data_IF_728753645443
#
_entry.id   IF_728753645443
#
_cell.length_a   1.000
_cell.length_b   1.000
_cell.length_c   1.000
_cell.angle_alpha   90.00
_cell.angle_beta   90.00
_cell.angle_gamma   90.00
#
_symmetry.space_group_name_H-M   'P 1'
#
loop_
_entity.id
_entity.type
_entity.pdbx_description
1 polymer ?
#
# COMPACT_ATOMS: atom_id res chain seq x y z
N UNK A 1 -18.05 -33.28 51.45
CA UNK A 1 -16.04 -32.50 51.29
C UNK A 1 -16.41 -32.32 49.89
N UNK A 2 -16.16 -33.18 48.66
CA UNK A 2 -15.93 -32.65 47.50
C UNK A 2 -16.65 -31.52 46.42
N UNK A 3 -18.16 -30.76 46.89
CA UNK A 3 -18.88 -30.23 46.03
C UNK A 3 -18.49 -28.73 46.65
N UNK A 4 -17.59 -28.79 47.96
CA UNK A 4 -17.88 -27.57 48.06
C UNK A 4 -16.00 -27.28 47.84
N UNK A 5 -15.22 -27.90 47.44
CA UNK A 5 -13.99 -27.67 46.89
C UNK A 5 -14.40 -27.53 45.23
N UNK A 6 -15.30 -28.10 44.35
CA UNK A 6 -15.09 -27.67 43.04
C UNK A 6 -15.78 -26.37 42.69
N UNK A 7 -16.46 -26.05 43.63
CA UNK A 7 -16.85 -24.57 43.54
C UNK A 7 -16.27 -23.55 44.29
N UNK A 8 -14.77 -23.50 45.03
CA UNK A 8 -13.61 -22.56 45.10
C UNK A 8 -12.92 -22.91 43.96
N UNK A 9 -12.74 -23.98 43.17
CA UNK A 9 -11.66 -24.35 42.33
C UNK A 9 -12.54 -23.19 41.15
N UNK A 10 -13.53 -23.36 41.01
CA UNK A 10 -14.59 -22.72 39.83
C UNK A 10 -14.15 -21.05 39.82
N UNK A 11 -14.78 -20.82 40.84
CA UNK A 11 -14.40 -19.61 41.31
C UNK A 11 -13.14 -19.00 41.29
N UNK A 12 -12.43 -19.47 41.77
CA UNK A 12 -10.63 -19.33 41.48
C UNK A 12 -10.70 -19.05 39.67
N UNK A 13 -10.78 -19.96 39.09
CA UNK A 13 -10.86 -20.07 37.80
C UNK A 13 -11.37 -18.66 36.95
N UNK A 14 -12.54 -18.29 37.37
CA UNK A 14 -13.30 -17.27 36.89
C UNK A 14 -13.27 -15.91 37.46
N UNK A 15 -11.84 -15.81 38.12
CA UNK A 15 -11.00 -14.68 38.97
C UNK A 15 -9.69 -14.52 38.20
N UNK A 16 -9.58 -15.36 37.42
CA UNK A 16 -8.01 -15.04 36.77
C UNK A 16 -8.53 -14.77 34.87
N UNK A 17 -9.55 -14.44 34.67
CA UNK A 17 -9.82 -14.14 33.22
C UNK A 17 -10.41 -12.31 33.38
N UNK A 18 -10.14 -11.94 34.79
CA UNK A 18 -10.77 -10.42 34.51
C UNK A 18 -9.22 -9.71 34.23
N UNK A 19 -8.51 -9.96 33.10
CA UNK A 19 -7.32 -9.07 32.29
C UNK A 19 -8.22 -7.89 32.52
N UNK A 20 -7.82 -6.33 33.82
CA UNK A 20 -8.34 -5.23 33.07
C UNK A 20 -8.50 -4.80 31.44
N UNK A 21 -9.93 -5.03 30.94
CA UNK A 21 -9.80 -3.83 30.06
C UNK A 21 -9.88 -2.29 30.52
N UNK A 22 -8.81 -1.80 30.27
CA UNK A 22 -8.30 -0.70 30.57
C UNK A 22 -9.72 0.22 30.62
N UNK A 23 -10.76 0.48 31.65
CA UNK A 23 -12.08 1.35 31.48
C UNK A 23 -11.62 2.56 30.40
N UNK A 24 -12.23 2.66 29.24
CA UNK A 24 -11.67 4.00 28.33
C UNK A 24 -12.18 5.14 29.21
N UNK A 25 -12.88 5.09 30.11
CA UNK A 25 -13.01 6.32 30.95
C UNK A 25 -11.86 6.73 31.90
N UNK A 26 -10.49 5.72 31.99
CA UNK A 26 -9.84 6.26 32.72
C UNK A 26 -8.24 6.60 31.90
N UNK A 27 -8.66 6.92 30.81
CA UNK A 27 -7.66 7.72 30.21
C UNK A 27 -7.88 9.07 29.51
N UNK A 28 -7.00 9.94 30.43
CA UNK A 28 -6.60 11.30 30.18
C UNK A 28 -5.42 12.24 30.18
N UNK A 29 -5.10 12.79 29.56
CA UNK A 29 -4.37 13.92 29.69
C UNK A 29 -4.39 14.46 28.12
N UNK A 30 -3.22 14.67 27.61
CA UNK A 30 -3.27 15.63 26.45
C UNK A 30 -1.77 15.01 25.15
N UNK A 31 -2.47 14.72 23.94
CA UNK A 31 -1.55 14.27 23.37
C UNK A 31 -1.67 15.08 21.93
N UNK A 32 -0.29 14.96 21.18
CA UNK A 32 -0.14 15.58 20.14
C UNK A 32 0.19 14.56 19.14
N UNK A 33 -0.46 14.53 18.07
CA UNK A 33 -0.86 13.61 16.86
C UNK A 33 -0.24 14.12 15.86
N UNK A 34 0.50 13.93 15.02
CA UNK A 34 1.17 14.75 13.10
C UNK A 34 -0.19 13.76 12.73
N UNK A 35 -1.04 14.27 11.40
CA UNK A 35 -1.84 13.94 10.71
C UNK A 35 -1.49 14.35 9.47
N UNK A 36 -1.80 13.14 8.85
CA UNK A 36 -1.84 13.61 7.13
C UNK A 36 -3.47 14.21 6.61
N UNK A 37 -3.14 14.78 5.76
CA UNK A 37 -4.33 15.92 4.94
C UNK A 37 -4.16 15.29 3.35
N UNK A 38 -5.06 15.22 2.56
CA UNK A 38 -4.48 15.44 1.15
C UNK A 38 -5.13 16.94 0.45
N UNK A 39 -4.14 17.50 -0.06
CA UNK A 39 -4.21 18.48 -0.88
C UNK A 39 -5.60 18.81 -1.93
N UNK A 40 -6.67 17.93 -1.77
CA UNK A 40 -7.72 17.48 -2.46
C UNK A 40 -8.79 18.14 -1.94
N UNK A 41 -8.66 18.50 -1.26
CA UNK A 41 -9.91 19.04 0.34
C UNK A 41 -11.01 18.00 0.16
N UNK A 42 -10.01 16.72 0.25
CA UNK A 42 -10.59 14.93 1.05
C UNK A 42 -9.79 15.05 2.22
N UNK A 43 -9.55 16.23 3.17
CA UNK A 43 -9.30 16.49 3.92
C UNK A 43 -9.69 14.73 5.15
N UNK A 44 -10.85 14.10 5.48
CA UNK A 44 -10.95 12.95 6.16
C UNK A 44 -10.44 11.75 5.69
N UNK A 45 -9.77 11.88 3.90
CA UNK A 45 -9.28 10.57 3.84
C UNK A 45 -7.97 9.74 4.18
N UNK A 46 -7.09 10.92 4.95
CA UNK A 46 -5.73 10.27 4.95
C UNK A 46 -4.88 9.90 6.55
N UNK A 47 -6.43 10.31 7.95
CA UNK A 47 -6.01 10.90 8.90
C UNK A 47 -7.12 10.30 9.44
N UNK A 48 -6.05 9.49 11.02
CA UNK A 48 -6.65 9.27 12.17
C UNK A 48 -7.56 10.94 13.46
N UNK A 49 -8.29 11.47 12.46
CA UNK A 49 -8.25 12.31 13.23
C UNK A 49 -10.19 12.92 13.40
N UNK A 50 -10.51 13.43 14.66
CA UNK A 50 -11.71 13.65 15.01
C UNK A 50 -11.57 15.04 15.79
N UNK A 51 -11.72 16.08 16.03
CA UNK A 51 -10.83 17.29 15.81
C UNK A 51 -12.26 18.32 16.42
N UNK A 52 -13.21 18.53 15.43
CA UNK A 52 -14.32 19.04 15.22
C UNK A 52 -15.70 17.76 14.65
N UNK A 53 -16.82 18.21 15.47
CA UNK A 53 -18.11 17.59 14.67
C UNK A 53 -17.90 17.79 13.53
N UNK A 54 -18.54 16.92 12.66
CA UNK A 54 -18.54 16.43 11.08
C UNK A 54 -16.62 16.07 10.55
N UNK A 55 -16.07 15.84 11.48
CA UNK A 55 -14.98 15.01 10.97
C UNK A 55 -15.11 13.42 11.33
N UNK A 56 -14.50 12.64 10.26
CA UNK A 56 -14.91 11.17 10.08
C UNK A 56 -14.95 10.62 11.64
N UNK A 57 -13.92 11.04 12.62
CA UNK A 57 -13.74 10.27 13.57
C UNK A 57 -14.16 10.66 14.94
N UNK A 58 -14.85 12.03 14.89
CA UNK A 58 -15.07 12.67 15.82
C UNK A 58 -16.19 12.25 16.91
N UNK A 59 -17.02 11.46 16.56
CA UNK A 59 -18.03 10.96 17.52
C UNK A 59 -17.29 9.59 18.25
N UNK A 60 -16.74 8.75 17.64
CA UNK A 60 -16.15 7.92 18.01
C UNK A 60 -15.01 8.13 19.23
N UNK A 61 -14.11 8.73 18.50
CA UNK A 61 -13.08 9.58 19.27
C UNK A 61 -13.37 9.93 20.66
N UNK A 62 -14.78 10.84 20.80
CA UNK A 62 -15.24 11.82 21.66
C UNK A 62 -15.54 10.53 22.75
N UNK A 63 -16.28 9.49 22.27
CA UNK A 63 -16.49 8.68 23.12
C UNK A 63 -15.86 7.33 23.45
N UNK A 64 -15.24 7.21 22.75
CA UNK A 64 -13.61 6.50 23.41
C UNK A 64 -12.65 6.83 24.59
N UNK A 65 -12.91 8.56 24.39
CA UNK A 65 -11.55 8.67 24.90
C UNK A 65 -12.30 10.51 25.53
N UNK A 66 -12.98 10.31 26.76
CA UNK A 66 -13.92 11.72 27.05
C UNK A 66 -13.29 12.23 27.77
N UNK A 67 -12.07 12.04 28.05
CA UNK A 67 -11.03 13.08 28.98
C UNK A 67 -9.99 13.23 28.46
N UNK A 68 -9.46 13.22 27.47
CA UNK A 68 -8.37 13.18 26.68
C UNK A 68 -8.18 14.18 25.48
N UNK A 69 -7.18 15.29 25.89
CA UNK A 69 -7.35 16.11 24.69
C UNK A 69 -6.36 15.71 23.66
N UNK A 70 -6.81 16.41 22.62
CA UNK A 70 -5.72 15.95 21.61
C UNK A 70 -6.02 17.24 20.94
N UNK A 71 -4.30 17.07 20.03
CA UNK A 71 -4.07 18.64 19.68
C UNK A 71 -3.75 17.36 18.10
N UNK A 72 -4.04 17.82 16.81
CA UNK A 72 -3.38 17.46 16.18
C UNK A 72 -2.68 18.07 15.30
N UNK A 73 -1.90 17.91 14.67
CA UNK A 73 -0.90 19.00 13.80
C UNK A 73 -0.80 18.15 12.45
N UNK A 74 -1.43 19.28 11.21
CA UNK A 74 -1.58 18.84 10.27
C UNK A 74 -0.44 18.84 9.07
N UNK A 75 -0.09 18.18 8.23
CA UNK A 75 0.90 18.01 7.01
C UNK A 75 1.76 17.82 7.68
N UNK A 76 2.14 17.34 8.84
CA UNK A 76 4.33 16.52 9.05
C UNK A 76 3.92 15.13 9.46
N UNK A 77 4.96 15.29 8.59
CA UNK A 77 5.00 13.29 8.80
C UNK A 77 7.02 13.01 9.30
N UNK A 78 6.65 11.74 8.69
CA UNK A 78 8.21 11.33 9.38
C UNK A 78 9.25 11.97 8.90
N UNK A 79 9.51 12.47 7.66
CA UNK A 79 10.81 13.60 7.12
C UNK A 79 10.87 14.33 8.44
N UNK A 80 10.12 14.43 8.91
CA UNK A 80 10.60 15.82 10.05
C UNK A 80 10.77 15.86 11.36
N UNK A 81 9.87 14.20 12.13
CA UNK A 81 10.27 13.75 13.09
C UNK A 81 11.90 14.01 13.84
N UNK A 82 12.54 13.47 13.30
CA UNK A 82 14.44 13.77 13.84
C UNK A 82 14.57 15.14 14.32
N UNK A 83 13.84 16.33 13.35
CA UNK A 83 14.57 18.24 13.77
C UNK A 83 13.11 17.80 14.78
N UNK A 84 12.19 17.69 15.14
CA UNK A 84 11.34 17.63 15.66
C UNK A 84 11.35 17.56 16.94
N UNK A 85 11.74 16.07 16.81
CA UNK A 85 12.63 15.49 17.99
C UNK A 85 13.66 16.12 19.10
N UNK A 86 15.02 16.53 17.94
CA UNK A 86 15.74 17.73 18.31
C UNK A 86 15.49 18.72 19.28
N UNK A 87 14.60 19.28 18.91
CA UNK A 87 14.14 20.46 19.03
C UNK A 87 12.84 20.52 20.55
N UNK A 88 12.84 19.39 20.81
CA UNK A 88 12.10 18.45 22.02
C UNK A 88 10.53 19.12 21.96
N UNK A 89 10.08 19.38 20.53
CA UNK A 89 9.16 19.20 19.62
C UNK A 89 8.03 18.47 19.18
N UNK A 90 8.88 17.16 19.54
CA UNK A 90 8.07 16.03 19.03
C UNK A 90 6.58 15.42 18.87
N UNK A 91 5.72 15.30 18.06
CA UNK A 91 4.50 14.55 18.92
C UNK A 91 4.38 12.92 19.64
N UNK A 92 3.39 13.06 19.96
CA UNK A 92 3.36 11.18 20.94
C UNK A 92 2.90 10.62 19.59
N UNK A 93 2.65 10.81 18.73
CA UNK A 93 1.99 9.57 17.82
C UNK A 93 2.52 10.63 16.06
N UNK A 94 3.26 9.91 15.37
CA UNK A 94 3.33 10.53 13.94
C UNK A 94 3.03 9.68 13.29
N UNK A 95 2.70 9.85 11.99
CA UNK A 95 2.59 8.61 10.79
C UNK A 95 3.58 8.99 9.78
N UNK A 96 4.13 7.74 8.95
CA UNK A 96 4.36 7.34 7.62
C UNK A 96 3.24 7.14 6.33
N UNK A 97 3.73 7.53 5.41
CA UNK A 97 3.32 6.82 4.57
C UNK A 97 4.00 6.39 2.73
N UNK A 98 4.41 5.34 2.41
CA UNK A 98 4.69 5.04 1.79
C UNK A 98 4.95 3.60 2.26
N UNK A 99 6.60 2.89 1.61
CA UNK A 99 6.57 1.66 1.59
C UNK A 99 7.72 1.40 3.22
N UNK A 100 7.05 0.67 3.87
CA UNK A 100 7.35 0.87 5.35
C UNK A 100 8.84 0.13 5.19
N UNK A 101 8.98 -1.20 4.80
CA UNK A 101 10.56 -1.77 4.64
C UNK A 101 11.78 -0.71 4.35
N UNK A 102 11.44 0.62 3.23
CA UNK A 102 12.41 1.49 2.97
C UNK A 102 12.31 2.59 4.04
N UNK A 103 11.15 2.97 4.92
CA UNK A 103 11.15 4.28 5.80
C UNK A 103 11.73 3.94 7.33
N UNK A 104 11.24 2.66 7.78
CA UNK A 104 11.04 1.85 9.26
C UNK A 104 12.65 2.03 9.60
N UNK A 105 13.28 0.81 8.69
CA UNK A 105 15.18 1.51 8.99
C UNK A 105 15.49 2.45 9.42
N UNK A 106 14.84 3.70 8.69
CA UNK A 106 15.48 4.92 9.13
C UNK A 106 15.43 6.03 10.38
N UNK A 107 13.97 5.44 10.76
CA UNK A 107 13.04 5.82 11.80
C UNK A 107 14.16 4.63 12.88
N UNK A 108 14.34 3.80 13.19
CA UNK A 108 14.99 3.05 13.56
C UNK A 108 16.20 3.20 14.17
N UNK A 109 16.89 3.27 13.11
CA UNK A 109 18.57 3.85 12.95
C UNK A 109 18.80 5.16 14.21
N UNK A 110 17.85 5.75 14.10
CA UNK A 110 17.84 7.44 14.98
C UNK A 110 17.17 7.25 16.37
N UNK A 111 16.22 5.94 16.43
CA UNK A 111 16.01 5.76 17.67
C UNK A 111 14.33 6.47 18.08
N UNK A 112 13.60 6.75 16.73
CA UNK A 112 12.65 7.68 16.58
C UNK A 112 11.35 7.16 17.18
N UNK A 113 10.93 5.30 17.05
CA UNK A 113 10.05 4.39 17.14
C UNK A 113 10.17 3.58 18.90
N UNK A 114 8.56 3.63 19.13
CA UNK A 114 8.89 2.75 20.31
C UNK A 114 8.24 1.31 19.89
N UNK A 115 8.92 0.32 20.32
CA UNK A 115 8.71 -0.84 19.89
C UNK A 115 7.30 -1.47 20.67
N UNK A 116 6.75 -2.25 20.11
CA UNK A 116 5.10 -2.50 20.48
C UNK A 116 4.45 -3.63 21.19
N UNK A 117 5.33 -4.46 21.22
CA UNK A 117 5.71 -5.93 21.45
C UNK A 117 5.19 -5.63 23.40
N UNK A 118 5.18 -5.15 23.93
CA UNK A 118 5.13 -5.09 25.28
C UNK A 118 3.49 -4.70 25.68
N UNK A 119 2.60 -3.62 24.62
CA UNK A 119 1.64 -3.38 24.48
C UNK A 119 0.49 -4.42 24.30
N UNK A 120 0.94 -5.06 23.02
CA UNK A 120 0.36 -6.49 22.67
C UNK A 120 0.32 -7.18 23.20
N UNK A 121 1.64 -7.94 24.35
CA UNK A 121 1.32 -9.34 24.53
C UNK A 121 0.55 -9.50 25.25
N UNK A 122 -0.21 -8.57 25.57
CA UNK A 122 -1.26 -9.21 26.55
C UNK A 122 -3.09 -8.80 25.70
N UNK A 123 -2.59 -8.61 24.68
CA UNK A 123 -3.81 -8.39 23.55
C UNK A 123 -3.32 -9.01 22.16
N UNK A 124 -2.99 -10.24 22.28
CA UNK A 124 -2.81 -10.86 21.03
C UNK A 124 -3.47 -11.18 19.72
N UNK A 125 -4.83 -11.06 20.30
CA UNK A 125 -5.96 -11.17 19.45
C UNK A 125 -6.11 -10.22 18.69
N UNK A 126 -5.65 -8.97 19.13
CA UNK A 126 -5.54 -7.76 18.44
C UNK A 126 -5.19 -7.81 17.05
N UNK A 127 -3.51 -8.11 17.49
CA UNK A 127 -2.74 -8.08 15.71
C UNK A 127 -3.13 -9.24 15.21
N UNK A 128 -3.80 -10.42 15.47
CA UNK A 128 -3.98 -11.61 14.81
C UNK A 128 -5.13 -11.31 13.35
N UNK A 129 -5.74 -9.76 13.74
CA UNK A 129 -7.41 -9.46 12.80
C UNK A 129 -6.49 -9.09 11.29
N UNK A 130 -5.02 -8.90 11.65
CA UNK A 130 -4.35 -7.96 10.65
C UNK A 130 -3.67 -8.98 9.51
N UNK A 131 -3.88 -8.77 8.34
CA UNK A 131 -3.45 -9.87 7.39
C UNK A 131 -1.87 -9.60 7.23
N UNK A 132 -1.27 -11.13 7.78
CA UNK A 132 0.16 -11.11 7.88
C UNK A 132 1.26 -10.61 7.38
N UNK A 133 1.21 -10.41 6.04
CA UNK A 133 1.98 -9.59 4.84
C UNK A 133 1.92 -7.97 5.46
N UNK A 134 1.08 -7.20 5.65
CA UNK A 134 1.19 -6.35 6.26
C UNK A 134 2.05 -5.61 7.42
N UNK A 135 1.25 -6.47 8.30
CA UNK A 135 2.48 -6.34 9.87
C UNK A 135 4.07 -6.68 9.67
N UNK A 136 4.01 -7.51 8.68
CA UNK A 136 5.67 -8.25 8.56
C UNK A 136 6.52 -6.95 7.83
N UNK A 137 5.62 -6.41 7.43
CA UNK A 137 6.81 -4.52 6.74
C UNK A 137 6.98 -3.63 7.90
N UNK A 138 6.30 -3.89 8.94
CA UNK A 138 6.19 -2.81 9.90
C UNK A 138 7.08 -3.38 11.27
N UNK A 139 7.65 -4.81 10.79
CA UNK A 139 8.59 -5.60 12.10
C UNK A 139 9.73 -5.48 11.71
N UNK A 140 10.88 -5.57 12.85
CA UNK A 140 12.24 -5.16 12.60
C UNK A 140 12.67 -6.34 13.84
N UNK A 141 13.50 -7.33 13.63
CA UNK A 141 14.23 -8.04 14.45
C UNK A 141 13.06 -8.85 15.57
N UNK A 142 11.91 -9.27 15.11
CA UNK A 142 10.90 -9.35 16.00
C UNK A 142 10.39 -9.09 16.81
N UNK A 143 10.58 -7.29 16.29
CA UNK A 143 9.41 -6.23 17.30
C UNK A 143 8.67 -5.24 16.23
N UNK A 144 7.30 -5.50 16.22
CA UNK A 144 6.73 -4.65 15.79
C UNK A 144 6.59 -2.95 16.31
N UNK A 145 6.92 -2.31 15.22
CA UNK A 145 7.05 -0.43 15.60
C UNK A 145 5.80 0.14 15.06
N UNK A 146 5.20 -0.08 14.40
CA UNK A 146 3.83 1.18 13.44
C UNK A 146 2.89 -0.01 13.48
N UNK A 147 1.37 0.48 13.43
CA UNK A 147 0.49 0.13 13.01
C UNK A 147 -0.54 0.36 11.91
N UNK A 148 -0.97 -0.52 10.65
CA UNK A 148 -1.23 0.49 9.61
C UNK A 148 -2.45 0.78 9.75
N UNK A 149 -2.77 1.73 9.25
CA UNK A 149 -4.29 2.70 8.85
C UNK A 149 -5.19 2.50 7.55
N UNK A 150 -4.09 2.36 6.74
CA UNK A 150 -4.80 2.04 5.42
C UNK A 150 -3.49 1.59 4.52
N UNK A 151 -3.86 0.61 3.65
CA UNK A 151 -2.67 0.09 2.64
C UNK A 151 -3.22 -0.31 1.17
N UNK A 152 -2.50 0.07 0.61
CA UNK A 152 -2.16 0.27 -0.69
C UNK A 152 -1.42 -0.94 -1.47
N UNK A 153 -1.71 -2.02 -1.81
CA UNK A 153 -1.15 -3.12 -2.56
C UNK A 153 -0.78 -2.42 -4.14
N UNK A 154 -0.04 -2.90 -4.54
CA UNK A 154 0.29 -2.73 -5.99
C UNK A 154 -0.03 -3.62 -6.42
N UNK A 155 -0.36 -4.31 -7.93
CA UNK A 155 -0.95 -4.92 -8.05
C UNK A 155 -0.91 -4.64 -9.98
N UNK A 156 -2.25 -5.89 -10.20
CA UNK A 156 -2.35 -5.53 -12.06
C UNK A 156 -4.04 -5.37 -12.51
N UNK A 157 -4.52 -4.03 -12.74
CA UNK A 157 -5.94 -3.76 -12.87
C UNK A 157 -5.92 -5.05 -14.50
N UNK A 158 -7.21 -5.50 -14.38
CA UNK A 158 -7.22 -6.35 -15.57
C UNK A 158 -8.88 -5.69 -16.38
N UNK A 159 -8.48 -5.66 -17.51
CA UNK A 159 -9.94 -4.69 -17.79
C UNK A 159 -10.64 -6.11 -19.34
N UNK A 160 -11.71 -6.49 -18.26
CA UNK A 160 -12.24 -7.92 -18.82
C UNK A 160 -12.54 -7.74 -20.42
N UNK A 161 -13.27 -6.38 -20.37
CA UNK A 161 -14.45 -6.10 -21.85
C UNK A 161 -13.00 -6.30 -23.15
N UNK A 162 -11.61 -6.03 -23.00
CA UNK A 162 -10.76 -6.10 -23.82
C UNK A 162 -10.29 -7.58 -23.91
N UNK A 163 -10.47 -8.22 -22.70
CA UNK A 163 -10.28 -9.82 -22.94
C UNK A 163 -11.27 -10.18 -23.23
N UNK A 164 -12.62 -10.47 -23.24
CA UNK A 164 -13.77 -10.54 -23.85
C UNK A 164 -13.57 -10.26 -25.29
N UNK A 165 -13.33 -8.70 -26.19
CA UNK A 165 -13.30 -8.90 -27.13
C UNK A 165 -11.76 -9.07 -28.24
N UNK A 166 -11.20 -9.70 -27.32
CA UNK A 166 -9.99 -10.57 -27.94
C UNK A 166 -10.55 -12.16 -27.80
N UNK A 167 -11.09 -12.32 -26.85
CA UNK A 167 -12.03 -14.21 -26.77
C UNK A 167 -10.60 -14.79 -25.82
N UNK A 168 -9.98 -14.23 -24.86
CA UNK A 168 -9.10 -14.61 -24.28
C UNK A 168 -9.85 -14.59 -22.44
N UNK A 169 -9.20 -15.58 -22.10
CA UNK A 169 -9.94 -16.32 -20.86
C UNK A 169 -9.53 -15.04 -19.91
N UNK A 170 -10.65 -15.11 -18.66
CA UNK A 170 -9.72 -14.12 -17.31
C UNK A 170 -9.04 -15.15 -16.49
N UNK A 171 -7.98 -14.32 -16.39
CA UNK A 171 -6.37 -14.90 -15.63
C UNK A 171 -7.28 -15.51 -14.02
N UNK A 172 -6.21 -16.86 -13.44
CA UNK A 172 -6.45 -16.92 -12.16
C UNK A 172 -5.71 -15.82 -11.31
N UNK A 173 -6.17 -16.11 -10.39
CA UNK A 173 -5.04 -15.49 -9.14
C UNK A 173 -3.35 -15.63 -8.88
N UNK A 174 -3.76 -16.83 -9.20
CA UNK A 174 -2.61 -17.63 -9.35
C UNK A 174 -1.90 -17.64 -10.22
N UNK A 175 -2.25 -16.69 -11.35
CA UNK A 175 -1.62 -16.57 -12.87
C UNK A 175 -0.35 -16.57 -12.58
N UNK A 176 0.74 -17.00 -14.02
CA UNK A 176 1.81 -16.94 -13.70
C UNK A 176 2.70 -15.78 -14.75
N UNK A 177 3.53 -15.52 -14.89
CA UNK A 177 4.79 -14.59 -16.26
C UNK A 177 4.63 -15.05 -17.57
N UNK A 178 4.15 -16.50 -17.53
CA UNK A 178 4.04 -17.32 -18.93
C UNK A 178 2.44 -16.85 -19.40
N UNK A 179 1.37 -16.87 -18.41
CA UNK A 179 0.08 -17.06 -18.65
C UNK A 179 -0.42 -15.07 -18.95
N UNK A 180 0.59 -14.28 -18.27
CA UNK A 180 0.54 -12.81 -18.57
C UNK A 180 1.11 -12.45 -19.61
N UNK A 181 2.25 -13.12 -20.22
CA UNK A 181 2.83 -13.06 -21.72
C UNK A 181 1.50 -13.51 -22.85
N UNK A 182 1.23 -15.18 -22.70
CA UNK A 182 0.33 -15.53 -23.66
C UNK A 182 -0.82 -14.23 -23.68
N UNK A 183 -1.57 -13.97 -22.48
CA UNK A 183 -2.56 -12.78 -22.52
C UNK A 183 -2.10 -11.62 -23.16
N UNK A 184 -1.27 -11.15 -22.99
CA UNK A 184 -0.42 -9.83 -23.35
C UNK A 184 -0.02 -10.12 -25.10
N UNK A 185 0.29 -11.54 -25.59
CA UNK A 185 0.21 -11.57 -27.16
C UNK A 185 -1.12 -11.77 -27.60
N UNK A 186 -2.26 -12.25 -27.07
CA UNK A 186 -3.31 -12.53 -27.72
C UNK A 186 -4.47 -11.08 -27.81
N UNK A 187 -4.19 -10.50 -26.75
CA UNK A 187 -5.16 -9.05 -27.10
C UNK A 187 -4.66 -7.77 -27.99
N UNK A 188 -3.32 -8.18 -27.96
CA UNK A 188 -2.77 -6.90 -28.59
C UNK A 188 -2.70 -7.01 -30.15
N UNK A 189 -3.18 -5.76 -30.59
CA UNK A 189 -3.83 -6.01 -31.77
C UNK A 189 -4.03 -4.55 -32.14
N UNK A 190 -2.65 -3.75 -32.99
CA UNK A 190 -2.29 -2.35 -33.57
C UNK A 190 -3.01 -2.52 -35.04
N UNK A 191 -3.49 -3.29 -35.54
CA UNK A 191 -3.82 -3.08 -37.21
C UNK A 191 -5.03 -2.64 -37.45
N UNK A 192 -5.44 -1.91 -36.81
CA UNK A 192 -6.81 -0.29 -36.96
C UNK A 192 -5.57 0.81 -35.66
N UNK A 193 -4.80 1.65 -36.45
CA UNK A 193 -4.16 2.64 -35.74
C UNK A 193 -4.94 3.45 -34.76
N UNK A 194 -6.54 3.51 -35.22
CA UNK A 194 -7.05 4.45 -34.62
C UNK A 194 -8.30 3.81 -33.30
N UNK A 195 -8.17 2.51 -33.42
CA UNK A 195 -8.84 1.78 -32.35
C UNK A 195 -7.97 0.63 -32.06
N UNK A 196 -6.76 0.52 -31.21
CA UNK A 196 -5.75 -0.36 -31.07
C UNK A 196 -6.43 -0.81 -29.95
N UNK A 197 -6.01 -2.06 -29.56
CA UNK A 197 -6.10 -3.06 -28.41
C UNK A 197 -4.84 -3.15 -27.98
N UNK A 198 -4.68 -3.39 -26.89
CA UNK A 198 -2.77 -3.27 -26.26
C UNK A 198 -3.04 -3.66 -24.99
N UNK A 199 -2.18 -4.71 -24.37
CA UNK A 199 -2.32 -5.55 -23.03
C UNK A 199 -1.66 -4.52 -22.15
N UNK A 200 -0.87 -3.68 -22.17
CA UNK A 200 -0.04 -2.63 -21.08
C UNK A 200 -0.56 -1.13 -21.12
N UNK A 201 -1.05 -1.03 -19.86
CA UNK A 201 -1.74 0.52 -20.36
C UNK A 201 -0.29 1.53 -19.92
N UNK A 202 0.53 1.02 -19.52
CA UNK A 202 1.77 1.91 -19.89
C UNK A 202 3.64 1.48 -20.60
N UNK A 203 4.34 2.47 -20.57
CA UNK A 203 5.26 2.17 -21.25
C UNK A 203 6.93 2.35 -20.43
N UNK A 204 7.92 2.53 -20.94
CA UNK A 204 8.98 2.61 -19.83
C UNK A 204 8.85 4.44 -19.59
N UNK A 205 8.53 5.10 -20.23
CA UNK A 205 8.67 6.56 -20.63
C UNK A 205 8.07 6.98 -19.50
N UNK A 206 6.58 6.66 -18.77
CA UNK A 206 6.03 6.96 -17.78
C UNK A 206 6.59 6.48 -16.08
N UNK A 207 6.17 7.31 -15.31
CA UNK A 207 7.21 7.73 -14.18
C UNK A 207 6.74 6.09 -12.97
N UNK A 208 5.35 6.09 -12.56
CA UNK A 208 5.02 5.07 -12.14
C UNK A 208 5.06 3.36 -12.62
N UNK A 209 5.55 3.54 -13.69
CA UNK A 209 5.94 2.41 -14.04
C UNK A 209 6.75 1.41 -13.05
N UNK A 210 7.80 1.73 -12.65
CA UNK A 210 8.78 1.52 -12.16
C UNK A 210 8.03 0.16 -11.05
N UNK A 211 7.05 0.56 -10.27
CA UNK A 211 6.58 -0.65 -9.46
C UNK A 211 6.57 -1.86 -9.97
N UNK A 212 6.10 -1.65 -11.48
CA UNK A 212 5.62 -3.12 -12.14
C UNK A 212 6.92 -3.75 -12.23
N UNK A 213 7.95 -2.86 -12.36
CA UNK A 213 9.26 -3.88 -12.29
C UNK A 213 9.81 -4.42 -11.27
N UNK A 214 9.27 -3.68 -9.89
CA UNK A 214 9.66 -4.44 -8.65
C UNK A 214 8.45 -5.96 -8.61
N UNK A 215 7.44 -6.10 -9.73
CA UNK A 215 7.00 -7.54 -9.62
C UNK A 215 8.04 -8.56 -10.52
N UNK A 216 8.70 -8.25 -11.29
CA UNK A 216 9.77 -8.76 -11.98
C UNK A 216 11.25 -9.00 -11.01
N UNK A 217 11.40 -8.00 -10.20
CA UNK A 217 12.58 -8.41 -9.01
C UNK A 217 11.85 -9.55 -8.34
N UNK A 218 10.39 -9.57 -7.98
CA UNK A 218 10.10 -10.45 -7.07
C UNK A 218 10.14 -11.86 -7.39
N UNK A 219 9.30 -12.48 -8.65
CA UNK A 219 9.88 -13.40 -9.45
C UNK A 219 11.37 -14.36 -9.83
N UNK A 220 11.76 -12.81 -10.04
CA UNK A 220 13.78 -13.12 -10.34
C UNK A 220 14.42 -13.89 -8.83
N UNK A 221 13.67 -12.79 -7.76
CA UNK A 221 14.60 -13.27 -6.36
C UNK A 221 15.84 -11.85 -6.63
N UNK A 222 15.60 -10.91 -6.77
CA UNK A 222 16.45 -10.14 -6.93
C UNK A 222 16.70 -9.47 -5.18
N UNK A 223 18.26 -9.13 -4.34
CA UNK A 223 18.42 -9.01 -3.61
C UNK A 223 19.40 -7.53 -3.35
N UNK A 224 19.55 -7.24 -4.36
CA UNK A 224 20.64 -6.06 -4.38
C UNK A 224 20.75 -5.23 -4.00
N UNK A 225 19.29 -4.84 -3.47
CA UNK A 225 19.51 -3.20 -3.03
C UNK A 225 18.25 -3.17 -2.04
N UNK A 226 18.16 -2.21 -1.59
CA UNK A 226 17.14 -2.15 -0.26
C UNK A 226 17.71 -0.51 1.24
N UNK A 227 17.38 -0.50 2.37
CA UNK A 227 17.83 0.12 2.96
C UNK A 227 18.51 -0.72 4.11
N UNK A 228 19.95 -0.27 4.27
CA UNK A 228 20.33 -1.14 5.45
C UNK A 228 20.28 -0.73 7.36
N UNK A 229 20.06 -1.87 8.19
CA UNK A 229 20.37 -1.44 9.60
C UNK A 229 20.57 -0.33 9.82
N UNK A 230 21.31 0.23 9.60
CA UNK A 230 21.78 2.34 9.87
C UNK A 230 21.17 2.65 8.72
N UNK A 231 19.72 2.46 8.33
CA UNK A 231 19.11 3.72 7.82
C UNK A 231 19.60 3.92 6.36
N UNK A 232 20.44 3.73 5.69
CA UNK A 232 20.81 3.69 4.87
C UNK A 232 20.87 3.33 3.43
N UNK A 233 20.18 3.77 2.16
CA UNK A 233 19.98 3.21 0.98
C UNK A 233 21.32 2.93 0.24
N UNK A 234 21.39 1.46 0.12
CA UNK A 234 22.29 0.92 -0.97
C UNK A 234 21.68 -0.05 -1.82
N UNK A 235 22.59 0.07 -3.22
CA UNK A 235 21.77 -0.73 -4.67
C UNK A 235 23.21 -1.76 -4.80
N UNK A 236 23.29 -2.58 -5.56
CA UNK A 236 23.81 -3.40 -5.77
C UNK A 236 23.68 -4.97 -6.99
N UNK A 237 22.38 -3.88 -8.23
CA UNK A 237 22.07 -4.58 -9.22
C UNK A 237 22.41 -4.70 -10.33
N UNK A 238 24.12 -3.84 -10.49
CA UNK A 238 24.86 -4.23 -11.62
C UNK A 238 25.32 -5.38 -11.80
N UNK A 239 25.89 -5.93 -10.63
CA UNK A 239 26.16 -6.83 -10.16
C UNK A 239 25.68 -8.45 -9.50
N UNK A 240 24.55 -8.23 -9.50
CA UNK A 240 22.80 -9.13 -9.18
C UNK A 240 22.45 -9.69 -10.61
N UNK A 241 22.89 -11.34 -11.03
CA UNK A 241 22.47 -11.48 -12.35
C UNK A 241 20.65 -11.78 -12.48
N UNK A 242 20.35 -11.88 -11.11
CA UNK A 242 19.22 -12.06 -11.13
C UNK A 242 18.23 -10.58 -11.51
N UNK A 243 18.51 -9.30 -10.77
CA UNK A 243 18.53 -8.07 -11.38
C UNK A 243 18.71 -7.75 -12.48
N UNK A 244 19.66 -7.96 -13.43
CA UNK A 244 20.18 -8.11 -14.45
C UNK A 244 18.78 -8.87 -15.62
N UNK A 245 18.80 -10.05 -15.54
CA UNK A 245 17.62 -10.47 -15.69
C UNK A 245 16.30 -10.36 -15.62
N UNK A 246 15.98 -9.72 -14.37
CA UNK A 246 14.40 -9.24 -14.17
C UNK A 246 14.36 -8.06 -15.08
N UNK A 247 15.25 -7.56 -14.79
CA UNK A 247 14.96 -5.75 -15.50
C UNK A 247 15.30 -6.27 -17.44
N UNK A 248 16.16 -7.30 -17.95
CA UNK A 248 15.81 -7.32 -19.64
C UNK A 248 14.64 -7.96 -19.52
N UNK A 249 14.13 -8.80 -18.85
CA UNK A 249 12.73 -9.27 -19.41
C UNK A 249 11.88 -8.27 -18.71
N UNK A 250 11.71 -7.50 -18.11
CA UNK A 250 10.87 -6.10 -17.83
C UNK A 250 10.89 -5.36 -18.99
N UNK A 251 11.94 -4.97 -19.85
CA UNK A 251 12.24 -4.17 -20.70
C UNK A 251 11.85 -4.71 -22.11
N UNK A 252 12.06 -6.20 -22.39
CA UNK A 252 11.39 -6.89 -23.73
C UNK A 252 9.76 -6.41 -23.52
N UNK A 253 9.20 -6.40 -22.41
CA UNK A 253 7.50 -6.49 -22.62
C UNK A 253 7.58 -4.67 -23.02
N UNK A 254 8.57 -4.03 -22.12
CA UNK A 254 7.60 -2.25 -21.99
C UNK A 254 8.09 -1.84 -23.32
N UNK A 255 9.72 -2.27 -23.54
CA UNK A 255 10.25 -1.35 -24.59
C UNK A 255 10.75 -1.95 -25.89
N UNK A 256 10.24 -3.10 -26.41
CA UNK A 256 11.16 -3.29 -27.89
C UNK A 256 9.82 -3.12 -28.57
N UNK A 257 10.07 -2.11 -28.98
CA UNK A 257 9.26 -1.85 -30.21
C UNK A 257 7.75 -1.64 -30.06
N UNK A 258 7.81 -1.19 -28.68
CA UNK A 258 6.63 -0.64 -28.01
C UNK A 258 5.68 -2.22 -28.67
N UNK A 259 5.96 -3.45 -28.50
CA UNK A 259 5.03 -4.39 -28.89
C UNK A 259 3.56 -4.69 -28.38
N UNK A 260 3.40 -4.14 -26.70
CA UNK A 260 2.99 -4.48 -26.02
C UNK A 260 2.07 -3.27 -25.13
N UNK A 261 2.79 -1.81 -25.68
CA UNK A 261 2.34 -0.91 -25.32
C UNK A 261 2.23 0.15 -26.42
N UNK A 262 1.62 1.63 -26.31
CA UNK A 262 1.28 2.44 -27.64
C UNK A 262 2.80 3.49 -27.50
N UNK A 263 3.89 3.50 -28.51
CA UNK A 263 4.44 5.02 -28.34
C UNK A 263 3.93 6.52 -28.37
N UNK A 264 4.20 7.20 -28.26
CA UNK A 264 3.37 8.62 -28.23
C UNK A 264 2.81 8.83 -29.72
N UNK A 265 3.24 8.54 -30.76
CA UNK A 265 3.13 9.02 -32.21
C UNK A 265 1.75 7.92 -32.15
N UNK A 266 1.83 6.74 -31.65
CA UNK A 266 0.65 5.55 -32.09
C UNK A 266 -0.79 6.39 -30.97
N UNK A 267 -0.17 6.96 -30.06
CA UNK A 267 -1.47 7.54 -29.16
C UNK A 267 -2.03 8.79 -29.99
N UNK A 268 -1.26 9.17 -31.02
CA UNK A 268 -1.31 10.74 -31.37
C UNK A 268 -2.29 10.36 -32.89
N UNK A 269 -2.23 9.23 -33.85
CA UNK A 269 -3.14 8.82 -34.48
C UNK A 269 -4.19 7.95 -33.79
N UNK A 270 -3.79 7.22 -32.82
CA UNK A 270 -5.57 6.70 -32.00
C UNK A 270 -6.25 7.93 -31.28
N UNK A 271 -5.89 9.01 -31.55
CA UNK A 271 -6.32 10.64 -31.04
C UNK A 271 -6.62 10.37 -29.78
N UNK A 272 -5.12 9.67 -28.65
CA UNK A 272 -5.70 10.37 -27.35
C UNK A 272 -4.59 10.97 -26.76
N UNK A 273 -5.37 11.62 -25.54
CA UNK A 273 -4.37 13.26 -25.15
C UNK A 273 -3.44 12.58 -24.13
N UNK A 274 -1.96 12.55 -24.87
CA UNK A 274 -0.72 12.29 -23.99
C UNK A 274 -0.57 13.13 -22.94
N UNK A 275 -1.49 14.34 -22.57
CA UNK A 275 -1.22 15.26 -21.52
C UNK A 275 -2.09 14.39 -20.34
N UNK A 276 -2.99 13.08 -20.67
CA UNK A 276 -4.15 12.32 -20.15
C UNK A 276 -3.35 11.77 -18.60
N UNK A 277 -3.28 11.65 -17.84
CA UNK A 277 -2.34 10.51 -16.94
C UNK A 277 -3.14 9.21 -17.58
N UNK A 278 -2.65 8.23 -17.60
CA UNK A 278 -3.01 6.72 -17.34
C UNK A 278 -3.96 6.74 -18.56
N UNK A 279 -3.94 7.42 -19.73
CA UNK A 279 -4.84 7.81 -21.28
C UNK A 279 -5.37 6.40 -21.65
N UNK A 280 -4.26 5.42 -22.06
CA UNK A 280 -4.51 4.05 -22.54
C UNK A 280 -5.74 3.20 -21.93
N UNK A 281 -5.47 3.42 -20.53
CA UNK A 281 -6.11 2.78 -19.00
C UNK A 281 -7.60 3.24 -20.10
N UNK A 282 -7.92 4.61 -19.03
CA UNK A 282 -9.31 5.73 -19.24
C UNK A 282 -9.78 5.37 -20.54
N UNK A 283 -9.00 5.29 -21.71
CA UNK A 283 -9.52 4.78 -23.10
C UNK A 283 -9.78 3.31 -23.73
N UNK A 284 -10.07 2.73 -22.07
CA UNK A 284 -10.41 1.58 -22.44
C UNK A 284 -9.74 0.42 -23.12
N UNK A 285 -8.91 0.94 -23.73
CA UNK A 285 -7.75 -0.24 -25.26
C UNK A 285 -6.98 -1.37 -24.33
N UNK A 286 -6.45 -1.33 -23.42
CA UNK A 286 -5.66 -2.00 -22.61
C UNK A 286 -6.02 -2.73 -21.57
N UNK A 287 -5.36 -3.69 -21.58
CA UNK A 287 -6.14 -5.25 -20.93
C UNK A 287 -5.45 -4.98 -19.39
N UNK A 288 -4.60 -4.64 -19.42
CA UNK A 288 -3.66 -4.33 -18.32
C UNK A 288 -3.18 -3.19 -17.55
N UNK A 289 -2.93 -2.97 -16.76
CA UNK A 289 -2.70 -1.63 -16.08
C UNK A 289 -2.32 -1.91 -14.73
N UNK A 290 -0.80 -1.80 -14.63
CA UNK A 290 -0.20 -1.97 -13.17
C UNK A 290 -0.22 -0.95 -12.35
N UNK A 291 -0.72 -0.81 -10.87
CA UNK A 291 -0.57 0.46 -10.23
C UNK A 291 -1.68 0.38 -8.89
N UNK A 292 -1.53 0.96 -7.74
CA UNK A 292 -1.90 1.15 -6.53
C UNK A 292 -3.12 0.94 -6.79
N UNK A 293 -4.06 0.02 -5.65
CA UNK A 293 -5.31 -0.55 -5.58
C UNK A 293 -6.03 1.05 -5.23
N UNK A 294 -5.47 2.03 -4.83
CA UNK A 294 -6.22 3.27 -4.59
C UNK A 294 -6.42 3.76 -5.91
N UNK A 295 -5.36 3.84 -6.90
CA UNK A 295 -5.84 4.24 -8.07
C UNK A 295 -7.13 3.32 -9.11
N UNK A 296 -7.90 2.19 -8.49
CA UNK A 296 -8.73 1.42 -8.97
C UNK A 296 -9.99 2.38 -9.00
N UNK A 297 -10.28 2.23 -10.89
CA UNK A 297 -11.63 2.26 -11.24
C UNK A 297 -11.80 3.48 -11.66
N UNK A 298 -11.42 4.19 -12.80
CA UNK A 298 -12.28 4.69 -13.62
C UNK A 298 -13.19 4.17 -13.74
N UNK A 299 -14.07 6.20 -13.57
CA UNK A 299 -15.84 5.74 -13.09
C UNK A 299 -15.70 6.50 -14.20
N UNK A 300 -17.61 6.51 -14.64
CA UNK A 300 -17.90 7.47 -15.33
C UNK A 300 -18.08 8.88 -14.59
N UNK A 301 -19.73 9.57 -15.02
CA UNK A 301 -19.64 10.93 -14.78
C UNK A 301 -20.83 10.33 -13.51
N UNK A 302 -21.38 9.18 -13.42
CA UNK A 302 -22.28 8.42 -12.59
C UNK A 302 -21.66 7.66 -11.51
N UNK A 303 -20.05 7.73 -11.96
CA UNK A 303 -19.53 7.25 -10.02
C UNK A 303 -19.17 5.36 -10.52
N UNK A 304 -19.60 4.92 -11.56
CA UNK A 304 -20.26 3.85 -11.89
C UNK A 304 -19.08 3.54 -12.91
N UNK A 305 -17.86 2.24 -12.68
CA UNK A 305 -16.92 1.47 -13.58
C UNK A 305 -17.05 2.21 -15.08
N UNK A 306 -16.14 2.79 -15.76
CA UNK A 306 -16.14 2.95 -17.40
C UNK A 306 -16.21 1.52 -18.34
N UNK A 307 -15.65 0.11 -17.71
CA UNK A 307 -15.32 -0.77 -18.31
C UNK A 307 -15.51 -1.81 -17.14
N UNK A 308 -15.87 -2.83 -17.53
CA UNK A 308 -15.57 -3.99 -16.62
C UNK A 308 -13.99 -4.23 -16.10
N UNK A 309 -13.83 -4.07 -14.57
CA UNK A 309 -12.29 -4.14 -14.30
C UNK A 309 -11.81 -4.89 -13.17
N UNK A 310 -10.91 -5.93 -13.11
CA UNK A 310 -11.07 -6.67 -11.70
C UNK A 310 -9.24 -6.32 -10.97
N UNK A 311 -9.17 -6.40 -9.94
CA UNK A 311 -7.75 -5.86 -9.59
C UNK A 311 -7.07 -7.52 -9.46
N UNK A 312 -5.53 -7.80 -9.41
CA UNK A 312 -5.22 -8.99 -9.44
C UNK A 312 -3.94 -8.92 -8.62
N UNK A 313 -3.54 -9.70 -8.16
CA UNK A 313 -2.43 -9.79 -7.57
C UNK A 313 -0.95 -9.46 -8.78
N UNK A 314 0.50 -9.35 -8.31
CA UNK A 314 1.40 -9.57 -8.50
C UNK A 314 1.26 -11.34 -9.32
N UNK A 315 1.73 -11.88 -11.09
CA UNK A 315 1.79 -13.03 -11.24
C UNK A 315 2.91 -13.66 -10.58
N UNK A 316 3.01 -14.73 -10.41
CA UNK A 316 3.68 -15.94 -10.42
C UNK A 316 5.22 -16.11 -11.08
N UNK A 317 6.14 -16.22 -10.68
CA UNK A 317 7.53 -16.86 -11.66
C UNK A 317 6.66 -18.14 -12.63
N UNK A 318 7.45 -18.47 -13.45
CA UNK A 318 7.03 -19.66 -14.34
C UNK A 318 7.55 -20.97 -13.58
N UNK A 319 8.28 -21.27 -13.02
CA UNK A 319 8.84 -22.15 -12.09
C UNK A 319 8.39 -22.21 -10.56
N UNK A 320 7.09 -21.74 -10.09
CA UNK A 320 6.13 -21.42 -8.68
C UNK A 320 6.94 -20.39 -8.07
N UNK A 321 7.99 -19.46 -8.66
CA UNK A 321 8.33 -18.29 -7.63
C UNK A 321 7.41 -17.52 -7.03
N UNK A 322 6.79 -17.15 -5.98
CA UNK A 322 6.01 -16.21 -5.87
C UNK A 322 5.98 -14.76 -5.90
N UNK A 323 5.11 -14.50 -6.88
CA UNK A 323 4.57 -13.13 -7.24
C UNK A 323 4.79 -12.07 -5.62
N UNK A 324 5.05 -10.82 -5.79
CA UNK A 324 4.76 -9.54 -4.91
C UNK A 324 4.98 -8.61 -5.69
N UNK A 325 4.22 -7.53 -4.83
CA UNK A 325 4.33 -6.18 -5.39
C UNK A 325 5.02 -5.60 -4.20
N UNK A 326 4.93 -4.16 -4.36
CA UNK A 326 5.23 -3.03 -3.73
C UNK A 326 4.31 -2.87 -2.51
N UNK A 327 3.70 -2.64 -1.25
CA UNK A 327 2.88 -2.38 -0.68
C UNK A 327 3.06 -1.33 0.03
N UNK A 328 2.42 0.18 -0.17
CA UNK A 328 2.58 1.48 0.19
C UNK A 328 1.48 1.37 1.29
N UNK A 329 1.86 2.18 2.78
CA UNK A 329 0.67 2.29 4.12
C UNK A 329 1.07 3.33 4.43
N UNK A 330 -0.39 3.58 4.79
CA UNK A 330 -0.54 4.86 6.20
C UNK A 330 -0.79 4.51 7.52
N UNK A 331 0.84 4.34 7.81
CA UNK A 331 0.62 3.80 9.22
C UNK A 331 1.38 4.83 10.54
N UNK A 332 0.94 4.70 11.72
CA UNK A 332 1.56 5.41 13.00
C UNK A 332 2.37 4.83 13.61
N UNK A 333 3.03 5.47 14.15
CA UNK A 333 3.89 4.80 15.28
C UNK A 333 4.05 5.64 16.51
N UNK A 334 4.23 5.53 17.78
CA UNK A 334 4.28 5.96 19.20
C UNK A 334 6.06 6.42 18.39
N UNK A 335 6.33 8.22 19.14
CA UNK A 335 7.02 8.22 19.43
C UNK A 335 7.91 7.90 20.78
N UNK A 336 9.34 6.84 20.80
CA UNK A 336 10.18 6.20 21.42
C UNK A 336 10.60 7.39 22.60
N UNK A 337 10.23 9.33 22.53
CA UNK A 337 10.79 9.88 23.60
C UNK A 337 9.29 10.61 24.11
N UNK A 338 8.43 9.94 23.86
CA UNK A 338 6.74 10.34 24.30
C UNK A 338 6.68 9.99 25.82
N UNK A 339 6.34 11.06 26.78
CA UNK A 339 5.74 10.68 27.93
C UNK A 339 4.16 10.50 28.07
N UNK A 340 3.67 10.00 26.95
CA UNK A 340 1.78 10.10 27.55
C UNK A 340 1.82 8.05 26.09
N UNK A 341 2.74 7.64 26.26
CA UNK A 341 3.27 6.22 25.39
C UNK A 341 1.77 5.47 25.60
N UNK A 342 1.30 5.57 26.50
CA UNK A 342 0.13 4.70 27.32
C UNK A 342 -1.26 5.10 26.70
N UNK A 343 -1.51 6.32 26.74
CA UNK A 343 -2.67 7.16 26.20
C UNK A 343 -2.19 7.09 24.27
N UNK A 344 -1.20 6.72 23.93
CA UNK A 344 -0.62 7.38 22.48
C UNK A 344 -1.30 5.70 21.63
N UNK A 345 -0.97 4.85 23.11
CA UNK A 345 -1.29 3.37 22.39
C UNK A 345 -2.50 3.46 22.58
N UNK A 346 -3.48 3.43 23.51
CA UNK A 346 -4.61 3.46 23.82
C UNK A 346 -5.14 3.94 22.56
N UNK A 347 -4.88 5.32 22.38
CA UNK A 347 -5.36 5.70 21.18
C UNK A 347 -5.24 5.03 19.77
N UNK A 348 -4.20 5.16 19.19
CA UNK A 348 -3.47 4.19 18.64
C UNK A 348 -4.26 2.91 18.21
N UNK A 349 -4.00 2.26 18.93
CA UNK A 349 -5.37 0.80 19.21
C UNK A 349 -6.53 1.27 18.46
N UNK A 350 -7.42 2.38 19.09
CA UNK A 350 -8.84 2.49 19.27
C UNK A 350 -8.88 2.42 17.36
N UNK A 351 -8.11 3.36 16.84
CA UNK A 351 -8.21 4.30 15.46
C UNK A 351 -7.70 3.06 14.57
N UNK A 352 -6.94 1.81 14.71
CA UNK A 352 -6.84 1.20 13.80
C UNK A 352 -7.55 -0.53 14.14
N UNK A 353 -8.13 -0.47 14.97
CA UNK A 353 -9.10 -1.67 15.04
C UNK A 353 -9.97 -1.42 14.17
N UNK A 354 -10.58 -2.89 14.04
CA UNK A 354 -11.66 -3.51 13.00
C UNK A 354 -12.83 -2.61 13.50
N UNK A 355 -13.16 -3.09 14.70
CA UNK A 355 -14.50 -2.55 15.80
C UNK A 355 -13.90 -0.72 14.93
N UNK A 356 -12.97 0.27 14.92
CA UNK A 356 -13.65 1.76 14.71
C UNK A 356 -13.46 1.46 13.23
N UNK A 357 -13.34 0.90 12.22
CA UNK A 357 -13.34 0.62 10.57
C UNK A 357 -14.81 0.47 10.27
N UNK A 358 -15.38 -0.56 11.37
CA UNK A 358 -16.71 -1.01 11.42
C UNK A 358 -18.05 0.37 11.27
N UNK A 359 -17.65 1.11 12.47
CA UNK A 359 -18.56 2.14 12.93
C UNK A 359 -18.34 3.63 12.57
N UNK A 360 -16.96 3.90 11.86
CA UNK A 360 -16.77 5.03 11.65
C UNK A 360 -17.45 5.74 10.64
N UNK A 361 -18.44 6.68 10.85
CA UNK A 361 -19.55 7.57 10.33
C UNK A 361 -18.92 8.53 9.78
N UNK A 362 -19.43 9.21 8.85
CA UNK A 362 -19.07 11.17 8.07
C UNK A 362 -20.37 11.67 7.38
N UNK A 363 -20.33 12.52 7.84
CA UNK A 363 -21.47 13.31 6.83
C UNK A 363 -20.53 13.89 5.48
N UNK A 364 -21.24 13.46 4.59
CA UNK A 364 -21.33 13.58 3.55
C UNK A 364 -22.67 14.06 2.90
N UNK A 365 -22.20 15.27 2.09
CA UNK A 365 -23.68 16.01 1.18
C UNK A 365 -25.11 16.18 1.96
N UNK A 366 -24.77 15.93 3.49
CA UNK A 366 -25.73 16.10 4.31
C UNK A 366 -26.55 14.31 4.66
N UNK A 367 -25.75 13.53 4.23
CA UNK A 367 -25.91 12.35 4.44
C UNK A 367 -24.87 11.29 5.69
N UNK A 368 -25.59 11.08 6.40
CA UNK A 368 -24.73 9.99 7.40
C UNK A 368 -24.02 8.68 6.86
N UNK A 369 -22.70 8.32 6.14
CA UNK A 369 -22.23 7.48 5.59
C UNK A 369 -21.08 6.82 6.75
N UNK A 370 -21.05 5.43 6.35
CA UNK A 370 -20.03 5.07 6.93
C UNK A 370 -18.77 4.98 5.94
N UNK A 371 -17.46 5.48 6.86
CA UNK A 371 -15.89 5.84 6.50
C UNK A 371 -15.36 4.85 5.42
N UNK A 372 -15.53 3.78 5.86
CA UNK A 372 -14.53 2.48 5.29
C UNK A 372 -15.47 1.31 4.82
N UNK A 373 -16.41 1.71 4.62
CA UNK A 373 -17.40 0.58 4.30
C UNK A 373 -17.21 0.91 2.39
N UNK A 374 -17.76 -0.74 1.91
CA UNK A 374 -18.30 -0.91 0.52
C UNK A 374 -19.58 -0.30 0.55
N UNK A 375 -19.20 0.80 -0.66
CA UNK A 375 -20.66 1.75 -1.11
C UNK A 375 -21.28 1.09 -2.56
N UNK A 376 -22.48 -0.16 -1.96
CA UNK A 376 -22.97 -0.97 -2.90
C UNK A 376 -23.66 0.18 -4.40
N UNK A 377 -23.89 1.15 -4.22
CA UNK A 377 -23.83 2.01 -5.35
C UNK A 377 -23.00 2.12 -6.49
N UNK A 378 -21.62 2.46 -5.96
CA UNK A 378 -20.30 2.75 -6.36
C UNK A 378 -19.32 1.37 -6.83
N UNK A 379 -19.80 0.08 -5.86
CA UNK A 379 -19.26 -0.93 -6.38
C UNK A 379 -17.92 -0.77 -5.87
N UNK A 380 -17.28 0.48 -4.61
CA UNK A 380 -16.28 0.75 -4.58
C UNK A 380 -16.20 0.96 -2.76
N UNK A 381 -14.67 0.59 -2.64
CA UNK A 381 -14.58 1.13 -0.68
C UNK A 381 -14.09 2.85 -1.24
N UNK A 382 -15.20 3.28 0.34
CA UNK A 382 -14.68 4.92 0.21
C UNK A 382 -13.61 5.61 1.00
N UNK A 383 -12.91 4.95 1.18
CA UNK A 383 -11.10 4.90 1.76
C UNK A 383 -10.77 3.55 1.26
N UNK A 384 -9.19 4.12 1.71
CA UNK A 384 -8.59 2.61 1.28
C UNK A 384 -8.97 1.36 1.85
N UNK A 385 -8.14 0.33 1.65
CA UNK A 385 -8.08 -0.46 1.92
C UNK A 385 -8.11 -1.15 3.53
N UNK A 386 -8.57 -1.61 4.31
CA UNK A 386 -9.01 -1.86 5.70
C UNK A 386 -7.40 -3.31 6.00
N UNK A 387 -6.83 -3.31 6.61
CA UNK A 387 -5.40 -4.43 6.58
C UNK A 387 -5.80 -5.54 7.23
N UNK A 388 -7.45 -5.83 7.52
CA UNK A 388 -7.69 -7.07 8.27
C UNK A 388 -8.43 -8.09 7.17
N UNK A 389 -7.97 -9.08 7.61
CA UNK A 389 -8.97 -10.15 7.20
C UNK A 389 -9.79 -10.84 7.17
N UNK A 390 -11.23 -10.12 7.76
CA UNK A 390 -12.27 -9.85 7.94
C UNK A 390 -13.09 -10.22 6.08
N UNK A 391 -14.03 -11.25 6.58
CA UNK A 391 -14.99 -11.46 6.11
C UNK A 391 -16.13 -10.70 5.42
N UNK A 392 -15.94 -10.01 4.14
CA UNK A 392 -17.31 -8.98 4.21
C UNK A 392 -17.98 -9.83 2.85
N UNK A 393 -19.69 -9.48 3.59
CA UNK A 393 -20.48 -9.81 2.38
C UNK A 393 -20.27 -8.84 1.24
N UNK A 394 -19.63 -9.58 0.49
CA UNK A 394 -19.75 -9.04 -0.81
C UNK A 394 -20.55 -9.53 -1.90
N UNK A 395 -20.95 -8.56 -3.36
CA UNK A 395 -21.70 -9.25 -4.73
C UNK A 395 -20.35 -9.85 -4.95
N UNK A 396 -20.75 -10.60 -5.86
CA UNK A 396 -19.52 -12.26 -6.74
C UNK A 396 -18.72 -11.02 -7.42
N UNK A 397 -18.84 -9.78 -8.11
CA UNK A 397 -18.09 -9.06 -8.82
C UNK A 397 -16.79 -8.23 -7.45
N UNK A 398 -17.36 -7.74 -6.43
CA UNK A 398 -16.52 -7.19 -5.27
C UNK A 398 -15.74 -8.08 -4.91
N UNK A 399 -16.27 -9.76 -4.24
CA UNK A 399 -16.12 -10.75 -4.13
C UNK A 399 -14.20 -10.41 -4.88
N UNK A 400 -14.45 -10.67 -6.03
CA UNK A 400 -13.16 -10.89 -6.96
C UNK A 400 -12.58 -10.00 -7.10
N UNK A 401 -12.42 -9.12 -6.98
CA UNK A 401 -11.47 -7.29 -6.74
C UNK A 401 -11.14 -7.60 -5.25
N UNK A 402 -12.02 -7.91 -4.54
CA UNK A 402 -11.50 -8.21 -2.88
C UNK A 402 -10.44 -9.04 -2.76
N UNK A 403 -10.67 -10.30 -3.23
CA UNK A 403 -9.74 -11.34 -3.42
C UNK A 403 -7.78 -10.97 -3.75
N UNK A 404 -8.57 -10.32 -4.90
CA UNK A 404 -7.28 -9.91 -4.78
C UNK A 404 -6.12 -9.05 -4.78
N UNK A 405 -7.06 -7.99 -3.87
CA UNK A 405 -6.34 -7.24 -3.52
C UNK A 405 -5.86 -8.25 -1.96
N UNK A 406 -6.37 -8.49 -1.34
CA UNK A 406 -6.66 -9.59 -0.36
C UNK A 406 -4.82 -10.69 -0.46
N UNK A 407 -4.53 -10.92 -2.15
CA UNK A 407 -3.81 -11.83 -1.81
C UNK A 407 -2.66 -10.86 -2.39
N UNK A 408 -2.77 -10.00 -2.73
CA UNK A 408 -1.36 -8.48 -2.69
C UNK A 408 -1.38 -7.78 -1.68
N UNK A 409 -1.97 -7.95 -0.83
CA UNK A 409 -1.50 -7.88 0.73
C UNK A 409 -0.57 -8.88 1.54
N UNK A 410 -0.89 -9.76 0.99
CA UNK A 410 0.07 -10.87 1.56
C UNK A 410 1.18 -11.53 1.22
N UNK A 411 2.03 -10.68 0.21
CA UNK A 411 3.24 -10.99 -0.89
C UNK A 411 3.52 -9.69 -0.84
N UNK A 412 3.95 -8.92 0.22
CA UNK A 412 5.38 -7.43 -0.20
C UNK A 412 5.96 -7.62 -0.43
N UNK A 413 6.65 -6.84 -1.33
CA UNK A 413 7.75 -6.77 -1.97
C UNK A 413 8.80 -5.37 -2.05
N UNK A 414 9.82 -5.44 -1.38
CA UNK A 414 10.58 -3.88 -1.25
C UNK A 414 10.80 -3.17 -2.47
N UNK A 415 10.24 -2.06 -2.35
CA UNK A 415 10.66 -1.33 -3.37
C UNK A 415 12.18 -0.55 -3.71
N UNK A 416 12.24 -0.32 -4.75
CA UNK A 416 13.92 0.67 -5.33
C UNK A 416 13.68 1.67 -3.97
N UNK A 417 14.86 1.98 -3.55
CA UNK A 417 15.12 2.79 -2.53
C UNK A 417 15.18 4.20 -3.60
N UNK A 418 16.15 4.91 -4.46
CA UNK A 418 15.73 5.45 -5.56
C UNK A 418 15.01 5.31 -6.94
N UNK A 419 13.79 5.36 -6.89
CA UNK A 419 12.81 5.57 -8.36
C UNK A 419 13.42 6.24 -9.14
N UNK A 420 13.40 7.25 -9.01
CA UNK A 420 13.84 8.37 -10.22
C UNK A 420 15.12 7.95 -11.15
N UNK A 421 16.33 7.57 -10.26
CA UNK A 421 17.38 7.73 -11.28
C UNK A 421 17.17 6.21 -11.69
N UNK A 422 16.81 5.13 -11.18
CA UNK A 422 16.69 3.70 -11.44
C UNK A 422 15.49 4.00 -12.97
N UNK A 423 14.80 4.38 -12.81
CA UNK A 423 13.33 4.81 -13.86
C UNK A 423 14.41 5.51 -15.17
N UNK A 424 15.39 6.53 -15.21
CA UNK A 424 16.16 7.05 -16.07
C UNK A 424 17.33 6.27 -16.43
N UNK A 425 17.64 5.14 -15.55
CA UNK A 425 18.73 4.28 -15.88
C UNK A 425 18.02 3.24 -17.15
N UNK A 426 17.03 2.99 -16.64
CA UNK A 426 15.83 1.99 -17.75
C UNK A 426 15.79 2.66 -18.77
N UNK A 427 15.45 3.76 -18.82
CA UNK A 427 14.50 4.65 -20.58
C UNK A 427 16.23 4.65 -20.99
N UNK A 428 17.62 4.82 -20.60
CA UNK A 428 18.49 5.52 -21.45
C UNK A 428 19.05 3.54 -21.58
N UNK A 429 18.83 2.86 -21.16
CA UNK A 429 18.86 1.42 -21.92
C UNK A 429 17.87 1.60 -23.31
N UNK A 430 16.67 1.80 -22.96
CA UNK A 430 15.38 1.74 -23.71
C UNK A 430 15.72 2.24 -25.14
N UNK A 431 16.10 3.54 -24.98
CA UNK A 431 16.81 4.33 -26.09
C UNK A 431 17.94 4.04 -26.76
N UNK A 432 18.77 2.79 -25.90
CA UNK A 432 20.09 2.43 -26.95
C UNK A 432 21.44 3.47 -26.23
N UNK A 433 21.03 4.19 -25.56
CA UNK A 433 22.17 5.00 -24.99
C UNK A 433 23.26 4.55 -24.20
N UNK A 434 23.10 3.52 -23.49
CA UNK A 434 23.90 2.76 -22.52
C UNK A 434 23.78 1.11 -22.33
N UNK A 435 24.47 0.67 -22.26
CA UNK A 435 24.05 -1.35 -21.90
C UNK A 435 23.81 -1.05 -20.95
N UNK A 436 22.81 -2.10 -20.16
CA UNK A 436 22.05 -2.47 -18.88
C UNK A 436 22.68 -2.47 -18.11
N UNK A 437 24.12 -3.29 -17.88
CA UNK A 437 25.11 -3.22 -17.04
C UNK A 437 25.55 -1.73 -16.72
N UNK A 438 26.05 -0.83 -17.63
CA UNK A 438 26.57 0.67 -17.42
C UNK A 438 25.17 1.28 -16.99
N UNK A 439 24.31 1.14 -16.98
CA UNK A 439 23.13 2.03 -16.69
C UNK A 439 23.23 1.98 -15.27
N UNK A 440 22.74 0.38 -14.99
CA UNK A 440 22.57 -0.12 -13.46
C UNK A 440 23.90 0.38 -12.33
N UNK A 441 25.10 0.32 -13.19
CA UNK A 441 26.78 1.38 -12.27
C UNK A 441 26.36 2.19 -11.71
N UNK A 442 25.72 2.88 -12.75
CA UNK A 442 25.47 4.36 -12.70
C UNK A 442 24.36 5.29 -11.83
N UNK A 443 23.36 4.01 -11.32
CA UNK A 443 22.75 4.03 -10.44
C UNK A 443 22.84 2.94 -9.07
N UNK A 444 23.69 2.09 -9.32
CA UNK A 444 24.27 1.09 -7.85
C UNK A 444 24.94 2.49 -7.73
N UNK A 445 26.33 3.46 -7.85
CA UNK A 445 26.66 4.54 -7.56
C UNK A 445 26.20 5.50 -7.02
N UNK A 446 25.13 6.14 -7.71
CA UNK A 446 24.79 7.33 -7.02
C UNK A 446 23.55 6.91 -5.72
N UNK A 447 23.12 5.46 -6.05
CA UNK A 447 22.29 5.48 -4.08
C UNK A 447 23.38 5.18 -3.06
N UNK A 448 24.80 4.59 -3.54
CA UNK A 448 25.71 4.23 -2.90
C UNK A 448 26.31 5.58 -2.44
N UNK A 449 26.52 6.68 -3.40
CA UNK A 449 27.14 7.47 -2.45
C UNK A 449 26.16 8.65 -1.89
N UNK A 450 25.14 8.70 -1.58
CA UNK A 450 24.01 9.49 -1.24
C UNK A 450 23.38 8.72 -0.61
N UNK A 451 22.93 7.70 -0.39
CA UNK A 451 22.68 7.03 0.81
C UNK A 451 21.36 7.23 1.58
N UNK A 452 20.22 7.87 0.47
CA UNK A 452 19.46 8.36 0.85
C UNK A 452 18.08 7.51 0.09
N UNK A 453 16.53 7.79 0.33
CA UNK A 453 15.88 7.13 0.00
C UNK A 453 15.04 8.40 -0.68
N UNK A 454 14.78 8.10 -1.97
CA UNK A 454 13.92 8.98 -3.16
C UNK A 454 12.65 8.51 -3.76
N UNK A 455 11.67 9.43 -3.04
CA UNK A 455 10.40 8.61 -3.65
C UNK A 455 10.24 9.46 -4.92
N UNK A 456 9.48 9.23 -6.15
CA UNK A 456 8.47 10.20 -6.64
C UNK A 456 7.60 10.77 -6.27
N UNK A 457 7.33 11.94 -6.39
CA UNK A 457 6.42 13.09 -5.41
C UNK A 457 5.04 13.35 -6.38
#
# INVERSE_FOLDING_TARGET
MTKRIFALVLSLCLLLTAVPAFAVDEIEGELTIWVRTNDTGREALYGIWGNEPGDPYYDYIKEQFPNLKINYVINKGWGEIAAAAQAGDAPDLFFFDGNADLIMPQLLAQGLCEPLNSYIENDASFVNNFVPGVLETMTVDGNLYALPFDVMPYGIFVNYDVLDKANVDYPALDWTLADFEAMAEAVTNKSDAQNPSIAIARNVEENDYIRFLTMFCAIYGVKGYGVDANGKAYSNLSEDPAAITAIEKYLELQANDYKYTLSQSERDVAGLDNGVWNIDWRAGIAATFPGVSSWALIKNDDGRPAFNQVFYPAFNGNDGEAGGGPMETISYCIYAGSQNKEAAWAYLKAVTSEEFRNNATAEFEGETRQVFLYNEDTEAFTFGLPPFTTEYELNDEFAKLYNGLYASMQTPYTLFADQFNLLEATRKVARGELSLVDALKEYDNYVNANNTVVFPE
#
